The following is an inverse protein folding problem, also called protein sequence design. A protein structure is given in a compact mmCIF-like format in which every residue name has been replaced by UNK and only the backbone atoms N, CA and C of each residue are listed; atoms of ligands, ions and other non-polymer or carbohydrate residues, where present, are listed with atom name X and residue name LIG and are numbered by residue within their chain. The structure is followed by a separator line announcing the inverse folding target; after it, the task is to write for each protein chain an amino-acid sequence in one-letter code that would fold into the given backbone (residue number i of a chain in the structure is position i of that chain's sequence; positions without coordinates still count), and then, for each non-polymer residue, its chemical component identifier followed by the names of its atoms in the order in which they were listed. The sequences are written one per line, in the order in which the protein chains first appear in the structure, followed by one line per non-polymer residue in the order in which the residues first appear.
data_IF_374667572773
#
_entry.id   IF_374667572773
#
_cell.length_a   1.000
_cell.length_b   1.000
_cell.length_c   1.000
_cell.angle_alpha   90.00
_cell.angle_beta   90.00
_cell.angle_gamma   90.00
#
_symmetry.space_group_name_H-M   'P 1'
#
loop_
_entity.id
_entity.type
_entity.pdbx_description
1 polymer ?
#
# COMPACT_ATOMS: atom_id res chain seq x y z
N UNK A 1 -14.33 2.93 -20.17
CA UNK A 1 -13.17 2.51 -20.42
C UNK A 1 -13.08 1.01 -20.90
N UNK A 2 -11.72 0.66 -21.69
CA UNK A 2 -11.78 -0.73 -21.94
C UNK A 2 -11.52 -1.71 -20.59
N UNK A 3 -12.74 -3.04 -20.71
CA UNK A 3 -12.44 -3.81 -19.13
C UNK A 3 -11.31 -4.41 -19.74
N UNK A 4 -10.33 -4.28 -18.54
CA UNK A 4 -8.92 -4.85 -18.73
C UNK A 4 -8.90 -5.99 -17.79
N UNK A 5 -9.97 -6.46 -17.38
CA UNK A 5 -9.71 -7.58 -16.16
C UNK A 5 -9.45 -8.87 -16.68
N UNK A 6 -9.89 -9.00 -17.51
CA UNK A 6 -9.20 -10.44 -18.36
C UNK A 6 -7.92 -10.81 -18.65
N UNK A 7 -6.94 -9.44 -19.41
CA UNK A 7 -6.28 -9.22 -19.91
C UNK A 7 -5.34 -9.14 -18.29
N UNK A 8 -5.61 -8.54 -17.99
CA UNK A 8 -4.89 -8.50 -16.35
C UNK A 8 -4.57 -9.35 -15.38
N UNK A 9 -5.96 -9.80 -15.39
CA UNK A 9 -5.71 -11.40 -14.58
C UNK A 9 -4.98 -12.27 -15.49
N UNK A 10 -5.24 -12.45 -16.43
CA UNK A 10 -3.94 -13.35 -17.34
C UNK A 10 -2.28 -13.45 -16.70
N UNK A 11 -2.53 -11.26 -16.88
CA UNK A 11 -0.80 -11.51 -16.92
C UNK A 11 -0.53 -12.06 -15.20
N UNK A 12 -1.64 -11.31 -14.11
CA UNK A 12 -1.15 -11.76 -13.21
C UNK A 12 -1.42 -13.09 -12.85
N UNK A 13 -1.95 -13.68 -13.24
CA UNK A 13 -1.85 -15.61 -13.09
C UNK A 13 -0.64 -16.26 -13.69
N UNK A 14 -0.11 -15.54 -14.99
CA UNK A 14 0.98 -16.14 -15.87
C UNK A 14 2.30 -16.01 -15.01
N UNK A 15 2.20 -14.65 -14.20
CA UNK A 15 3.43 -14.21 -13.13
C UNK A 15 3.18 -14.72 -12.03
N UNK A 16 2.63 -15.68 -11.57
CA UNK A 16 2.24 -16.17 -10.25
C UNK A 16 2.52 -17.25 -10.41
N UNK A 17 2.18 -18.08 -11.79
CA UNK A 17 2.12 -19.36 -12.07
C UNK A 17 3.97 -19.65 -12.04
N UNK A 18 4.54 -18.61 -12.84
CA UNK A 18 6.01 -18.78 -13.69
C UNK A 18 7.32 -18.71 -12.25
N UNK A 19 6.80 -17.65 -11.31
CA UNK A 19 7.40 -17.72 -10.04
C UNK A 19 7.28 -18.23 -8.58
N UNK A 20 5.96 -19.05 -8.86
CA UNK A 20 5.19 -20.49 -8.16
C UNK A 20 4.96 -19.58 -6.50
N UNK A 21 4.13 -17.88 -6.94
CA UNK A 21 3.89 -17.25 -5.88
C UNK A 21 2.63 -18.05 -5.04
N UNK A 22 2.02 -17.50 -3.95
CA UNK A 22 0.84 -17.79 -3.53
C UNK A 22 0.00 -16.42 -3.01
N UNK A 23 -1.31 -16.05 -3.03
CA UNK A 23 -1.32 -14.96 -3.20
C UNK A 23 -2.48 -15.48 -2.13
N UNK A 24 -2.44 -14.98 -0.79
CA UNK A 24 -2.87 -15.49 0.42
C UNK A 24 -4.16 -15.36 0.73
N UNK A 25 -4.58 -13.93 -0.05
CA UNK A 25 -5.85 -13.20 0.36
C UNK A 25 -6.94 -13.05 -0.74
N UNK A 26 -6.38 -13.41 -1.86
CA UNK A 26 -7.47 -13.30 -2.83
C UNK A 26 -7.54 -13.93 -4.36
N UNK A 27 -8.10 -14.74 -5.18
CA UNK A 27 -8.02 -15.51 -5.99
C UNK A 27 -7.17 -13.96 -7.29
N UNK A 28 -6.71 -13.96 -8.09
CA UNK A 28 -5.95 -13.19 -9.03
C UNK A 28 -6.70 -12.54 -10.08
N UNK A 29 -7.93 -13.17 -10.62
CA UNK A 29 -8.66 -12.55 -11.70
C UNK A 29 -9.85 -11.57 -10.37
N UNK A 30 -9.79 -11.43 -8.93
CA UNK A 30 -10.55 -10.65 -8.49
C UNK A 30 -9.76 -9.28 -8.50
N UNK A 31 -8.82 -9.86 -7.73
CA UNK A 31 -7.53 -8.94 -7.64
C UNK A 31 -7.76 -7.62 -8.59
N UNK A 32 -7.06 -8.61 -9.68
CA UNK A 32 -7.27 -7.41 -11.19
C UNK A 32 -8.73 -6.85 -11.27
N UNK A 33 -9.72 -7.20 -11.11
CA UNK A 33 -11.22 -6.59 -11.18
C UNK A 33 -11.20 -5.76 -10.65
N UNK A 34 -10.39 -5.88 -9.01
CA UNK A 34 -10.54 -4.11 -7.88
C UNK A 34 -9.55 -3.52 -8.69
N UNK A 35 -8.13 -3.95 -9.08
CA UNK A 35 -7.25 -3.24 -10.23
C UNK A 35 -7.95 -2.37 -11.08
N UNK A 36 -8.31 -2.74 -11.85
CA UNK A 36 -9.16 -2.39 -12.47
C UNK A 36 -10.40 -1.34 -12.32
N UNK A 37 -10.95 -1.63 -11.73
CA UNK A 37 -11.74 0.07 -10.87
C UNK A 37 -10.95 0.75 -10.30
N UNK A 38 -10.09 0.46 -9.54
CA UNK A 38 -9.39 1.36 -8.89
C UNK A 38 -8.46 2.33 -9.50
N UNK A 39 -7.68 1.90 -10.62
CA UNK A 39 -6.33 2.27 -11.27
C UNK A 39 -6.78 2.91 -12.43
N UNK A 40 -8.29 2.33 -13.87
CA UNK A 40 -7.94 2.48 -14.88
C UNK A 40 -8.85 4.29 -15.36
N UNK A 41 -8.72 5.08 -13.66
CA UNK A 41 -9.11 6.60 -13.67
C UNK A 41 -7.61 6.97 -13.72
N UNK A 42 -6.53 6.69 -13.55
CA UNK A 42 -5.28 7.50 -13.07
C UNK A 42 -4.35 7.35 -14.62
N UNK A 43 -5.05 6.76 -15.61
CA UNK A 43 -4.51 6.75 -17.13
C UNK A 43 -4.22 8.16 -17.96
N UNK A 44 -3.24 8.83 -18.44
CA UNK A 44 -2.90 10.09 -18.58
C UNK A 44 -2.79 10.02 -20.09
N UNK A 45 -2.29 8.43 -20.70
CA UNK A 45 -1.83 8.13 -21.83
C UNK A 45 -3.26 8.28 -22.64
N UNK A 46 -3.38 8.04 -23.76
CA UNK A 46 -3.67 8.07 -25.00
C UNK A 46 -4.18 6.86 -26.11
N UNK A 47 -2.59 6.06 -25.87
CA UNK A 47 -2.99 4.47 -26.65
C UNK A 47 -3.16 3.32 -25.76
N UNK A 48 -3.49 2.77 -26.26
CA UNK A 48 -4.20 1.34 -25.15
C UNK A 48 -3.02 0.46 -25.50
N UNK A 49 -1.96 0.68 -25.58
CA UNK A 49 -0.56 -0.80 -25.39
C UNK A 49 0.10 0.16 -24.17
N UNK A 50 0.57 1.47 -23.96
CA UNK A 50 1.19 2.09 -23.09
C UNK A 50 0.39 2.19 -22.03
N UNK A 51 -1.03 2.23 -21.92
CA UNK A 51 -2.15 2.06 -21.08
C UNK A 51 -2.08 0.63 -20.12
N UNK A 52 -1.94 -0.56 -20.99
CA UNK A 52 -2.02 -1.72 -20.46
C UNK A 52 -1.04 -2.13 -19.96
N UNK A 53 0.53 -1.79 -20.60
CA UNK A 53 1.52 -2.23 -19.74
C UNK A 53 2.16 -1.61 -17.98
N UNK A 54 1.31 0.23 -18.54
CA UNK A 54 1.18 0.82 -16.83
C UNK A 54 0.36 0.03 -16.08
N UNK A 55 -0.63 -0.92 -16.60
CA UNK A 55 -1.62 -1.42 -15.80
C UNK A 55 -0.94 -2.37 -14.77
N UNK A 56 -0.22 -3.15 -16.32
CA UNK A 56 0.57 -4.58 -15.88
C UNK A 56 1.69 -3.93 -14.76
N UNK A 57 2.28 -2.73 -14.59
CA UNK A 57 3.40 -2.64 -14.00
C UNK A 57 2.70 -2.07 -12.48
N UNK A 58 1.32 -1.22 -12.24
CA UNK A 58 0.94 -1.11 -11.10
C UNK A 58 0.34 -2.08 -10.62
N UNK A 59 -0.26 -3.27 -11.31
CA UNK A 59 -0.52 -4.35 -10.76
C UNK A 59 0.76 -5.36 -9.97
N UNK A 60 2.19 -5.59 -10.28
CA UNK A 60 2.92 -5.66 -10.10
C UNK A 60 3.63 -5.01 -8.86
N UNK A 61 3.26 -3.86 -8.76
CA UNK A 61 3.51 -3.13 -7.58
C UNK A 61 2.50 -3.36 -6.33
N UNK A 62 1.12 -3.71 -6.61
CA UNK A 62 0.19 -4.05 -6.13
C UNK A 62 0.45 -5.47 -5.12
N UNK A 63 1.10 -6.22 -6.13
CA UNK A 63 1.29 -7.51 -5.95
C UNK A 63 2.50 -7.71 -4.77
N UNK A 64 3.47 -6.94 -5.01
CA UNK A 64 4.60 -6.81 -4.29
C UNK A 64 4.07 -6.40 -2.92
N UNK A 65 3.64 -5.07 -2.92
CA UNK A 65 2.70 -5.09 -1.80
C UNK A 65 2.33 -5.45 -0.78
N UNK A 66 1.45 -6.07 -1.52
CA UNK A 66 0.71 -7.48 -0.68
C UNK A 66 1.42 -8.63 -0.10
N UNK A 67 2.33 -9.24 -0.96
CA UNK A 67 2.98 -9.67 -0.59
C UNK A 67 4.33 -9.52 0.92
N UNK A 68 4.89 -8.53 0.90
CA UNK A 68 5.57 -7.85 1.51
C UNK A 68 4.58 -7.85 2.66
N UNK A 69 3.56 -6.84 3.31
CA UNK A 69 2.90 -6.74 3.75
C UNK A 69 2.53 -8.07 4.59
N UNK A 70 2.04 -9.05 3.86
CA UNK A 70 1.46 -10.53 4.22
C UNK A 70 2.77 -11.37 5.26
N UNK A 71 4.60 -10.83 4.50
CA UNK A 71 5.17 -11.70 5.12
C UNK A 71 5.77 -10.96 6.56
N UNK A 72 5.83 -9.50 6.39
CA UNK A 72 5.84 -8.92 8.18
C UNK A 72 4.57 -9.44 8.98
N UNK A 73 3.52 -9.77 8.61
CA UNK A 73 2.53 -9.83 9.26
C UNK A 73 2.49 -11.03 9.82
N UNK A 74 2.62 -12.22 9.02
CA UNK A 74 2.52 -13.40 9.31
C UNK A 74 3.90 -14.47 9.54
N UNK A 75 4.89 -13.51 9.21
CA UNK A 75 6.34 -14.48 8.82
C UNK A 75 7.34 -13.94 9.75
N UNK A 76 8.65 -14.57 10.34
CA UNK A 76 9.85 -14.46 10.71
C UNK A 76 10.84 -13.98 9.43
N UNK A 77 10.52 -14.03 8.48
CA UNK A 77 11.13 -13.92 7.41
C UNK A 77 11.16 -12.20 7.16
N UNK A 78 10.40 -11.46 7.41
CA UNK A 78 10.59 -9.99 7.04
C UNK A 78 11.48 -9.38 6.92
N UNK A 79 12.69 -8.88 7.82
CA UNK A 79 13.78 -8.65 7.90
C UNK A 79 14.23 -8.76 6.31
N UNK A 80 14.61 -10.15 6.05
CA UNK A 80 15.47 -10.66 5.45
C UNK A 80 14.56 -10.32 3.64
N UNK A 81 13.46 -10.60 3.84
CA UNK A 81 12.69 -9.95 2.51
C UNK A 81 12.77 -8.11 2.22
N UNK A 82 12.73 -7.25 3.31
CA UNK A 82 13.57 -5.83 3.06
C UNK A 82 14.58 -5.80 2.47
N UNK A 83 15.15 -6.44 2.99
CA UNK A 83 16.94 -6.86 3.21
C UNK A 83 17.22 -6.88 1.31
N UNK A 84 17.12 -7.88 1.02
CA UNK A 84 16.77 -8.51 -0.50
C UNK A 84 16.19 -7.11 -0.92
N UNK A 85 14.83 -6.45 -1.10
CA UNK A 85 14.32 -5.42 -2.36
C UNK A 85 15.43 -4.34 -1.89
N UNK A 86 15.73 -3.94 -0.68
CA UNK A 86 17.03 -3.09 -1.41
C UNK A 86 18.08 -3.16 -2.02
N UNK A 87 18.77 -4.75 -1.35
CA UNK A 87 19.44 -5.00 -2.20
C UNK A 87 19.31 -4.58 -3.90
N UNK A 88 18.42 -5.25 -4.49
CA UNK A 88 17.94 -4.52 -5.61
C UNK A 88 17.64 -3.92 -5.79
N UNK A 89 17.05 -2.72 -5.11
CA UNK A 89 17.09 -0.97 -5.71
C UNK A 89 18.44 -0.70 -5.55
N UNK A 90 19.30 -1.21 -4.88
CA UNK A 90 21.08 -0.40 -4.83
C UNK A 90 21.17 -1.27 -6.04
N UNK A 91 21.32 -2.39 -6.48
CA UNK A 91 21.94 -2.96 -7.75
C UNK A 91 21.15 -2.25 -8.63
N UNK A 92 20.39 -2.00 -9.20
CA UNK A 92 19.84 -0.93 -10.19
C UNK A 92 20.24 0.32 -10.49
N UNK A 93 20.72 1.08 -9.11
CA UNK A 93 21.44 2.26 -9.13
C UNK A 93 22.96 2.05 -9.46
N UNK A 94 23.56 0.59 -9.03
CA UNK A 94 25.08 0.63 -9.33
C UNK A 94 25.81 -0.10 -10.42
N UNK A 95 24.56 -0.70 -10.81
CA UNK A 95 24.98 -1.20 -12.29
C UNK A 95 25.35 -2.99 -11.63
N UNK A 96 24.82 -3.32 -10.38
CA UNK A 96 25.32 -4.67 -10.30
C UNK A 96 24.39 -5.90 -10.18
N UNK A 97 24.89 -6.87 -10.65
CA UNK A 97 23.91 -8.39 -10.46
C UNK A 97 23.12 -8.70 -9.47
N UNK A 98 22.07 -8.72 -9.96
CA UNK A 98 20.89 -9.66 -9.01
C UNK A 98 21.28 -11.04 -9.09
N UNK A 99 21.38 -10.99 -7.82
CA UNK A 99 20.62 -12.52 -7.31
C UNK A 99 19.84 -13.18 -6.05
N UNK A 100 18.76 -13.71 -6.84
CA UNK A 100 17.05 -13.57 -6.37
C UNK A 100 17.65 -14.31 -4.91
N UNK A 101 17.10 -14.00 -3.64
CA UNK A 101 17.29 -14.72 -2.22
C UNK A 101 15.43 -14.55 -1.84
N UNK A 102 14.74 -14.02 -1.98
CA UNK A 102 13.08 -13.78 -1.59
C UNK A 102 12.71 -13.87 -2.50
N UNK A 103 11.17 -13.69 -2.07
CA UNK A 103 10.17 -13.59 -2.94
C UNK A 103 9.49 -11.90 -3.58
N UNK A 104 9.67 -11.35 -2.11
CA UNK A 104 9.44 -9.89 -2.48
C UNK A 104 10.65 -9.19 -3.51
N UNK A 105 11.87 -9.86 -3.13
CA UNK A 105 13.02 -9.26 -3.87
C UNK A 105 12.96 -9.65 -5.40
N UNK A 106 12.74 -10.76 -6.02
CA UNK A 106 12.13 -10.78 -6.87
C UNK A 106 11.07 -10.02 -7.62
N UNK A 107 10.19 -9.71 -7.29
CA UNK A 107 8.89 -8.99 -7.37
C UNK A 107 9.77 -7.74 -7.61
N UNK A 108 9.86 -6.78 -6.90
CA UNK A 108 10.61 -6.17 -7.00
C UNK A 108 11.96 -5.59 -7.97
N UNK A 109 12.36 -7.01 -8.67
CA UNK A 109 13.47 -7.00 -9.56
C UNK A 109 12.92 -7.04 -10.78
N UNK A 110 11.77 -7.56 -10.89
CA UNK A 110 10.89 -7.64 -12.65
C UNK A 110 9.98 -6.67 -12.64
N UNK A 111 9.62 -5.82 -11.07
CA UNK A 111 8.96 -4.94 -11.07
C UNK A 111 9.85 -3.60 -11.74
N UNK A 112 10.94 -3.19 -11.22
CA UNK A 112 11.97 -2.31 -11.79
C UNK A 112 12.69 -2.30 -13.23
N UNK A 113 12.73 -3.61 -13.80
CA UNK A 113 12.91 -4.06 -15.15
C UNK A 113 12.12 -4.02 -15.90
N UNK A 114 11.08 -4.11 -15.76
CA UNK A 114 9.63 -3.57 -16.74
C UNK A 114 9.63 -2.11 -16.61
N UNK A 115 9.44 -1.94 -15.21
CA UNK A 115 9.57 -0.01 -15.32
C UNK A 115 10.52 0.16 -16.38
N UNK A 116 11.27 0.34 -16.62
CA UNK A 116 12.96 0.82 -17.12
C UNK A 116 11.96 0.69 -18.88
N UNK A 117 11.67 -0.78 -18.70
CA UNK A 117 11.10 -0.89 -20.37
C UNK A 117 10.20 -0.20 -20.89
N UNK A 118 9.23 -0.03 -20.09
CA UNK A 118 8.14 1.08 -20.40
C UNK A 118 8.27 2.16 -21.46
N UNK A 119 7.53 2.67 -22.17
CA UNK A 119 7.62 3.25 -23.35
C UNK A 119 8.11 4.44 -22.72
N UNK A 120 9.41 5.15 -23.17
CA UNK A 120 9.87 6.31 -22.88
C UNK A 120 9.07 7.68 -23.13
N UNK A 121 8.14 7.77 -21.99
CA UNK A 121 7.64 8.76 -22.06
C UNK A 121 8.66 10.63 -21.67
N UNK A 122 7.95 11.99 -22.03
CA UNK A 122 9.09 13.14 -21.57
C UNK A 122 9.57 12.58 -20.39
N UNK A 123 8.86 12.47 -19.39
CA UNK A 123 9.02 12.55 -17.97
C UNK A 123 9.50 11.03 -17.31
N UNK A 124 10.04 10.33 -18.04
CA UNK A 124 10.89 8.92 -18.01
C UNK A 124 11.59 9.60 -16.78
N UNK A 125 12.58 10.02 -17.25
CA UNK A 125 13.87 9.95 -16.51
C UNK A 125 13.86 10.69 -14.64
N UNK A 126 13.15 11.62 -14.75
CA UNK A 126 12.58 12.04 -13.56
C UNK A 126 11.69 10.85 -12.62
N UNK A 127 10.77 10.27 -13.19
CA UNK A 127 10.16 9.49 -12.69
C UNK A 127 10.41 7.79 -12.21
N UNK A 128 11.62 7.88 -12.60
CA UNK A 128 12.60 6.62 -12.13
C UNK A 128 13.58 7.09 -11.06
N UNK A 129 13.96 8.43 -11.10
CA UNK A 129 14.52 8.73 -9.80
C UNK A 129 13.46 8.96 -8.63
N UNK A 130 12.06 9.30 -8.83
CA UNK A 130 10.87 9.39 -7.59
C UNK A 130 10.72 8.03 -7.54
N UNK A 131 10.07 7.25 -8.30
CA UNK A 131 9.78 5.65 -8.27
C UNK A 131 10.88 5.26 -7.05
N UNK A 132 12.28 5.24 -7.33
CA UNK A 132 13.49 4.61 -6.33
C UNK A 132 13.08 5.29 -5.05
N UNK A 133 12.88 6.53 -4.94
CA UNK A 133 12.91 7.56 -3.90
C UNK A 133 11.70 7.02 -3.10
N UNK A 134 10.27 6.46 -3.24
CA UNK A 134 8.94 5.77 -3.29
C UNK A 134 8.84 4.77 -2.65
N UNK A 135 9.99 3.70 -3.12
CA UNK A 135 10.10 2.65 -2.85
C UNK A 135 11.03 2.40 -1.80
N UNK A 136 12.21 3.34 -1.59
CA UNK A 136 13.12 3.52 -0.40
C UNK A 136 12.17 3.57 0.81
N UNK A 137 11.00 4.21 0.60
CA UNK A 137 10.27 5.16 2.01
C UNK A 137 9.52 3.85 1.93
N UNK A 138 8.37 3.56 1.52
CA UNK A 138 7.97 1.91 1.32
C UNK A 138 8.30 1.12 2.49
N UNK A 139 9.57 0.69 2.04
CA UNK A 139 10.61 -0.15 2.57
C UNK A 139 10.81 0.55 4.26
N UNK A 140 11.30 1.34 4.48
CA UNK A 140 11.21 1.84 5.49
C UNK A 140 10.10 1.94 6.50
N UNK A 141 8.76 1.96 6.25
CA UNK A 141 7.51 2.14 6.43
C UNK A 141 7.24 0.28 7.10
N UNK A 142 7.56 -0.42 6.26
CA UNK A 142 7.36 -1.69 6.00
C UNK A 142 8.42 -1.99 7.80
N UNK A 143 9.67 -1.81 7.77
CA UNK A 143 10.50 -1.97 8.57
C UNK A 143 10.25 -1.26 10.22
N UNK A 144 9.46 -0.24 10.13
CA UNK A 144 8.92 0.33 10.92
C UNK A 144 7.67 -0.67 11.90
N UNK A 145 7.19 -1.21 10.90
CA UNK A 145 5.91 -1.82 11.12
C UNK A 145 6.50 -3.36 11.52
N UNK A 146 7.45 -3.87 10.90
CA UNK A 146 7.72 -5.58 11.59
C UNK A 146 8.43 -4.53 13.08
N UNK A 147 9.09 -3.79 13.03
CA UNK A 147 10.07 -3.41 14.48
C UNK A 147 8.82 -3.47 15.55
N UNK A 148 7.75 -2.36 15.01
CA UNK A 148 6.36 -2.57 15.93
C UNK A 148 5.77 -4.32 16.22
N UNK A 149 5.45 -4.52 15.35
CA UNK A 149 4.78 -5.91 15.82
C UNK A 149 6.16 -6.97 16.35
N UNK A 150 7.20 -6.85 16.50
CA UNK A 150 8.38 -7.71 16.96
C UNK A 150 8.66 -7.32 18.80
N UNK A 151 7.87 -5.90 18.84
CA UNK A 151 8.41 -5.45 20.09
C UNK A 151 6.90 -4.65 20.79
N UNK A 152 5.67 -5.98 20.61
CA UNK A 152 3.99 -5.38 20.66
C UNK A 152 4.02 -4.02 21.64
N UNK A 153 4.06 -3.16 20.79
CA UNK A 153 3.42 -1.74 20.47
C UNK A 153 4.04 -0.50 21.00
N UNK A 154 5.45 -0.48 20.57
CA UNK A 154 6.08 0.77 21.32
C UNK A 154 5.71 1.92 19.76
N UNK A 155 5.25 2.04 18.94
CA UNK A 155 4.94 2.40 17.71
C UNK A 155 3.23 3.86 19.24
N UNK A 156 3.72 5.17 18.24
CA UNK A 156 3.04 6.21 18.68
C UNK A 156 2.38 6.93 17.46
N UNK A 157 1.36 7.09 17.72
CA UNK A 157 0.32 8.18 16.35
C UNK A 157 0.96 9.14 15.30
N UNK A 158 2.22 9.60 16.18
CA UNK A 158 3.16 10.89 15.38
C UNK A 158 3.66 9.58 14.05
N UNK A 159 4.61 8.60 15.13
CA UNK A 159 5.45 7.59 14.29
C UNK A 159 4.48 6.86 13.10
N UNK A 160 3.27 6.45 13.11
CA UNK A 160 2.68 5.54 12.47
C UNK A 160 2.24 6.40 11.52
N UNK A 161 1.98 7.96 11.53
CA UNK A 161 1.71 8.74 10.68
C UNK A 161 2.89 8.77 9.62
N UNK A 162 4.12 8.73 10.00
CA UNK A 162 5.18 9.28 9.65
C UNK A 162 5.90 7.91 8.66
N UNK A 163 5.39 6.58 9.13
CA UNK A 163 6.24 5.65 8.54
C UNK A 163 5.10 4.63 8.25
N UNK A 164 3.97 4.46 9.43
CA UNK A 164 3.40 3.02 9.39
C UNK A 164 2.21 3.50 8.11
N UNK A 165 1.39 4.93 7.66
CA UNK A 165 0.32 4.95 6.70
C UNK A 165 1.24 5.09 5.35
N UNK A 166 2.64 4.83 5.41
CA UNK A 166 2.93 5.29 4.01
C UNK A 166 3.63 3.58 3.12
N UNK A 167 2.91 2.69 3.83
CA UNK A 167 3.20 1.27 2.88
C UNK A 167 2.28 1.01 2.31
N UNK A 168 1.61 1.68 1.31
CA UNK A 168 0.72 1.41 0.15
C UNK A 168 1.25 2.31 -1.30
N UNK A 169 1.70 3.86 -0.58
CA UNK A 169 1.56 4.88 -1.56
C UNK A 169 1.23 4.99 -3.21
N UNK A 170 0.54 5.42 -3.14
CA UNK A 170 -0.18 5.80 -4.64
C UNK A 170 0.63 6.69 -5.29
N UNK A 171 1.93 7.09 -5.01
CA UNK A 171 3.06 8.12 -5.58
C UNK A 171 3.53 7.48 -6.91
N UNK A 172 3.80 6.08 -6.40
CA UNK A 172 3.95 4.91 -7.03
C UNK A 172 3.62 4.76 -8.76
N UNK A 173 2.28 4.94 -8.45
CA UNK A 173 1.17 4.91 -9.40
C UNK A 173 1.35 6.43 -9.96
N UNK A 174 1.79 7.48 -9.91
CA UNK A 174 1.96 8.68 -10.24
C UNK A 174 2.97 8.30 -11.31
N UNK A 175 4.13 7.84 -10.50
CA UNK A 175 5.64 7.95 -11.25
C UNK A 175 5.26 7.10 -12.74
N UNK A 176 5.14 5.41 -12.43
CA UNK A 176 4.03 5.16 -13.71
C UNK A 176 3.43 5.77 -14.86
N UNK A 177 2.67 6.41 -14.30
CA UNK A 177 1.86 7.10 -15.28
C UNK A 177 2.73 8.52 -15.78
N UNK A 178 3.32 9.37 -15.36
CA UNK A 178 4.31 10.33 -15.54
C UNK A 178 5.49 9.99 -16.50
N UNK A 179 5.90 8.17 -16.09
CA UNK A 179 6.93 7.50 -17.35
C UNK A 179 6.76 7.56 -18.59
N UNK A 180 5.43 7.21 -18.92
CA UNK A 180 4.75 7.03 -19.77
C UNK A 180 3.57 8.12 -20.72
N UNK A 181 4.10 9.19 -19.65
CA UNK A 181 3.13 10.43 -20.10
C UNK A 181 4.05 11.30 -21.26
N UNK A 182 2.71 11.47 -22.65
CA UNK A 182 3.48 11.89 -24.06
C UNK A 182 3.97 13.50 -24.11
N UNK A 183 3.84 14.09 -23.27
CA UNK A 183 3.87 15.36 -22.69
C UNK A 183 5.05 15.62 -21.72
N UNK A 184 5.96 16.85 -21.48
CA UNK A 184 6.98 16.92 -20.59
C UNK A 184 6.38 18.18 -20.04
N UNK A 185 5.33 17.53 -18.39
CA UNK A 185 5.28 18.37 -17.54
C UNK A 185 6.44 19.65 -16.83
N UNK A 186 6.29 20.90 -16.33
CA UNK A 186 6.92 21.19 -15.46
C UNK A 186 7.18 20.74 -14.28
N UNK A 187 8.06 21.27 -13.25
CA UNK A 187 8.71 20.63 -12.21
C UNK A 187 7.06 21.14 -11.12
N UNK A 188 7.06 22.25 -11.23
CA UNK A 188 5.69 22.41 -10.73
C UNK A 188 4.93 21.82 -10.39
N UNK A 189 4.57 21.39 -11.91
CA UNK A 189 3.13 20.83 -12.15
C UNK A 189 3.29 18.80 -11.39
N UNK A 190 4.74 18.68 -11.74
CA UNK A 190 4.92 16.81 -10.96
C UNK A 190 5.01 17.35 -9.42
N UNK A 191 5.43 18.22 -8.77
CA UNK A 191 5.48 18.77 -7.70
C UNK A 191 3.70 19.00 -6.68
N UNK A 192 3.07 19.90 -7.36
CA UNK A 192 1.17 19.71 -6.86
C UNK A 192 0.93 18.21 -6.93
N UNK A 193 1.17 17.49 -8.47
CA UNK A 193 0.70 16.14 -8.25
C UNK A 193 1.21 15.10 -6.99
N UNK A 194 2.44 15.28 -7.03
CA UNK A 194 2.68 14.50 -6.03
C UNK A 194 2.33 14.30 -4.68
N UNK A 195 2.16 16.40 -4.20
CA UNK A 195 1.59 16.39 -3.25
C UNK A 195 -0.16 15.98 -2.75
N UNK A 196 -0.77 16.30 -4.15
CA UNK A 196 -2.02 15.33 -4.16
C UNK A 196 -1.96 14.19 -3.93
N UNK A 197 -1.27 13.47 -4.59
CA UNK A 197 -1.59 11.90 -3.98
C UNK A 197 -0.61 11.56 -2.72
N UNK A 198 0.17 12.72 -2.19
CA UNK A 198 0.56 11.88 -1.09
C UNK A 198 -0.54 12.29 -0.17
N UNK A 199 -1.15 13.16 0.01
CA UNK A 199 -2.43 13.73 0.60
C UNK A 199 -3.30 12.48 0.72
N UNK A 200 -3.75 12.43 -0.51
CA UNK A 200 -4.68 11.53 -1.12
C UNK A 200 -4.20 9.65 -0.14
N UNK A 201 -2.86 9.80 0.10
CA UNK A 201 -2.69 8.25 0.51
C UNK A 201 -3.55 8.28 1.74
N UNK A 202 -2.59 9.27 2.96
CA UNK A 202 -2.68 9.79 3.98
C UNK A 202 -4.63 9.13 4.10
N UNK A 203 -5.72 9.82 3.19
CA UNK A 203 -7.49 10.28 2.93
C UNK A 203 -7.29 8.61 3.28
N UNK A 204 -6.91 8.13 2.29
CA UNK A 204 -7.23 6.47 2.37
C UNK A 204 -6.95 5.50 3.19
N UNK A 205 -5.39 5.86 3.60
CA UNK A 205 -5.34 5.04 4.59
C UNK A 205 -6.52 4.79 6.02
N UNK A 206 -5.92 6.30 6.37
CA UNK A 206 -7.41 6.41 7.65
C UNK A 206 -8.63 5.89 7.44
N UNK A 207 -9.08 5.79 5.96
CA UNK A 207 -10.77 5.28 5.61
C UNK A 207 -10.56 3.96 5.66
N UNK A 208 -9.51 3.03 5.50
CA UNK A 208 -8.83 1.78 5.41
C UNK A 208 -9.28 1.26 6.82
N UNK A 209 -8.31 1.99 7.94
CA UNK A 209 -7.91 1.79 9.01
C UNK A 209 -9.77 1.79 9.99
N UNK A 210 -10.44 2.83 9.41
CA UNK A 210 -11.86 2.43 9.97
C UNK A 210 -12.55 1.57 9.79
N UNK A 211 -12.25 1.35 8.49
CA UNK A 211 -13.10 -0.06 7.55
C UNK A 211 -12.46 -1.10 8.31
N UNK A 212 -11.41 -1.51 9.03
CA UNK A 212 -10.62 -2.53 9.27
C UNK A 212 -10.54 -2.45 10.64
N UNK A 213 -11.22 -1.44 11.16
CA UNK A 213 -10.61 -1.14 13.11
C UNK A 213 -11.18 -2.42 13.97
N UNK A 214 -12.73 -2.93 13.52
CA UNK A 214 -13.06 -4.16 14.47
C UNK A 214 -13.01 -5.45 14.37
N UNK A 215 -12.23 -5.91 12.92
CA UNK A 215 -11.03 -6.79 12.46
C UNK A 215 -9.92 -6.49 13.21
N UNK A 216 -8.98 -5.82 13.25
CA UNK A 216 -7.46 -5.53 13.59
C UNK A 216 -7.64 -5.65 15.32
N UNK A 217 -8.71 -5.09 15.88
CA UNK A 217 -8.80 -4.81 17.21
C UNK A 217 -9.48 -6.09 18.11
N UNK A 218 -9.99 -6.64 17.58
CA UNK A 218 -10.48 -7.72 18.04
C UNK A 218 -9.49 -9.23 17.94
N UNK A 219 -9.44 -9.46 16.53
CA UNK A 219 -8.54 -10.35 15.87
C UNK A 219 -7.45 -10.40 15.85
N UNK A 220 -6.99 -9.27 14.88
CA UNK A 220 -5.07 -9.15 14.69
C UNK A 220 -4.46 -8.57 15.51
N UNK A 221 -5.02 -8.09 16.63
CA UNK A 221 -4.40 -7.00 17.48
C UNK A 221 -3.31 -6.26 17.03
N UNK A 222 -3.31 -5.63 16.01
CA UNK A 222 -2.87 -4.65 15.09
C UNK A 222 -2.98 -3.46 15.10
N UNK A 223 -1.83 -3.07 15.21
CA UNK A 223 -1.57 -1.08 14.94
C UNK A 223 -3.16 -0.62 14.15
N UNK A 224 -3.70 0.24 14.34
CA UNK A 224 -4.95 0.92 13.82
C UNK A 224 -5.02 2.81 13.87
N UNK A 225 -4.81 3.12 13.38
CA UNK A 225 -5.13 4.98 13.27
C UNK A 225 -5.83 5.28 14.74
N UNK A 226 -7.11 4.15 14.52
CA UNK A 226 -8.36 4.44 16.13
C UNK A 226 -7.64 4.17 17.23
N UNK A 227 -6.82 3.43 17.44
CA UNK A 227 -5.98 3.07 18.53
C UNK A 227 -4.84 3.64 19.28
N UNK A 228 -4.19 4.36 18.30
CA UNK A 228 -2.69 4.73 18.62
C UNK A 228 -3.30 6.09 18.88
N UNK A 229 -4.41 6.89 17.98
CA UNK A 229 -4.86 8.32 18.03
C UNK A 229 -5.61 8.24 19.68
N UNK A 230 -6.39 7.16 19.92
CA UNK A 230 -7.35 7.31 21.13
C UNK A 230 -6.05 7.07 22.26
N UNK A 231 -4.96 6.59 22.31
CA UNK A 231 -3.68 6.60 23.04
C UNK A 231 -3.35 7.88 22.92
N UNK A 232 -3.21 8.83 22.02
CA UNK A 232 -2.48 9.72 21.87
C UNK A 232 -3.30 11.02 22.89
N UNK A 233 -4.35 10.88 22.47
CA UNK A 233 -5.52 11.33 23.19
C UNK A 233 -6.03 11.33 24.33
N UNK A 234 -5.08 10.37 25.23
CA UNK A 234 -5.46 9.23 26.68
C UNK A 234 -7.13 9.16 26.81
N UNK A 235 -7.47 8.66 25.81
CA UNK A 235 -9.14 8.06 25.69
C UNK A 235 -8.93 6.53 26.09
N UNK A 236 -7.97 5.96 25.14
CA UNK A 236 -7.42 4.29 25.40
C UNK A 236 -6.06 4.37 26.14
N UNK A 237 -6.21 3.23 27.14
CA UNK A 237 -5.02 3.02 27.70
C UNK A 237 -3.87 2.48 26.90
N UNK A 238 -2.66 2.15 26.78
CA UNK A 238 -1.84 1.91 26.18
C UNK A 238 -1.85 0.46 25.89
N UNK A 239 -2.06 -0.40 26.43
CA UNK A 239 -2.20 -2.17 26.28
C UNK A 239 -3.40 -2.56 26.10
N UNK A 240 -4.26 -1.29 25.59
CA UNK A 240 -5.87 -2.48 25.28
C UNK A 240 -6.12 -3.14 24.34
N UNK A 241 -5.10 -3.16 23.36
CA UNK A 241 -5.07 -4.96 22.41
C UNK A 241 -4.84 -5.98 23.43
N UNK A 242 -4.11 -5.96 24.37
CA UNK A 242 -4.38 -7.20 25.52
C UNK A 242 -5.12 -6.86 26.47
N UNK A 243 -6.27 -6.45 26.39
CA UNK A 243 -7.28 -6.08 27.35
C UNK A 243 -8.32 -7.15 27.23
N UNK A 244 -9.03 -7.68 28.49
CA UNK A 244 -10.06 -8.58 28.84
C UNK A 244 -11.39 -8.07 27.34
N UNK A 245 -11.77 -9.18 26.33
CA UNK A 245 -12.77 -9.14 25.65
C UNK A 245 -14.29 -8.23 25.67
N UNK A 246 -14.57 -8.14 27.38
CA UNK A 246 -15.78 -7.23 28.28
C UNK A 246 -15.01 -5.87 28.10
N UNK A 247 -14.13 -5.45 28.50
CA UNK A 247 -13.58 -4.69 28.39
C UNK A 247 -13.47 -3.81 27.05
N UNK A 248 -12.83 -4.33 25.92
CA UNK A 248 -12.87 -4.16 24.75
C UNK A 248 -14.42 -3.38 24.02
N UNK A 249 -15.33 -4.65 24.43
CA UNK A 249 -16.67 -4.27 24.04
C UNK A 249 -16.85 -2.74 24.99
N UNK A 250 -16.47 -2.33 25.78
CA UNK A 250 -16.80 -1.38 26.30
C UNK A 250 -16.18 -0.29 25.73
N UNK A 251 -15.27 -0.64 25.82
CA UNK A 251 -14.52 0.76 24.96
C UNK A 251 -15.03 1.08 23.33
N UNK A 252 -15.26 -0.08 22.44
CA UNK A 252 -16.09 -0.07 21.30
C UNK A 252 -17.72 0.77 21.34
N UNK A 253 -18.23 0.66 22.54
CA UNK A 253 -19.72 1.38 22.84
C UNK A 253 -19.08 2.67 23.30
N UNK A 254 -18.42 3.25 23.97
CA UNK A 254 -18.17 4.62 24.71
C UNK A 254 -17.34 5.15 24.21
N UNK A 255 -16.32 4.74 23.71
CA UNK A 255 -15.31 5.51 23.21
C UNK A 255 -15.03 5.90 22.13
N UNK A 256 -14.68 4.45 21.12
CA UNK A 256 -14.54 4.22 20.34
C UNK A 256 -15.43 5.36 18.62
N UNK A 257 -16.70 5.62 18.91
CA UNK A 257 -17.29 6.07 17.86
C UNK A 257 -16.62 7.71 17.63
N UNK A 258 -16.61 8.39 19.32
CA UNK A 258 -15.81 9.70 18.86
C UNK A 258 -14.62 10.07 18.32
N UNK A 259 -13.33 8.75 18.51
CA UNK A 259 -12.42 8.56 18.11
C UNK A 259 -12.42 8.95 16.61
N UNK A 260 -13.29 7.65 16.32
CA UNK A 260 -13.48 7.53 14.57
C UNK A 260 -13.91 8.37 13.92
N UNK A 261 -15.22 9.56 14.28
CA UNK A 261 -15.52 10.63 14.15
C UNK A 261 -14.45 11.72 13.51
N UNK A 262 -13.69 11.79 14.84
CA UNK A 262 -12.25 12.51 14.82
C UNK A 262 -11.23 12.44 13.35
N UNK A 263 -11.03 10.78 13.61
CA UNK A 263 -10.19 10.04 12.57
C UNK A 263 -10.66 10.63 11.33
N UNK A 264 -11.97 10.60 10.90
CA UNK A 264 -12.84 10.50 10.22
C UNK A 264 -12.95 11.88 9.02
N UNK A 265 -12.60 12.98 10.30
CA UNK A 265 -12.78 14.62 10.03
C UNK A 265 -11.29 14.69 9.29
N UNK A 266 -10.20 13.83 10.06
CA UNK A 266 -8.79 14.09 9.12
C UNK A 266 -8.47 13.52 8.22
N UNK A 267 -9.40 12.11 8.14
CA UNK A 267 -9.43 11.64 6.12
C UNK A 267 -10.00 13.14 5.13
N UNK A 268 -10.78 13.48 5.83
CA UNK A 268 -11.66 14.56 5.00
C UNK A 268 -10.87 15.86 4.93
N UNK A 269 -10.15 16.11 5.77
CA UNK A 269 -8.89 17.18 5.83
C UNK A 269 -7.75 16.82 4.70
N UNK A 270 -7.54 15.73 5.18
CA UNK A 270 -6.56 15.15 4.41
C UNK A 270 -7.15 15.08 2.20
N UNK A 271 -8.46 14.53 2.36
CA UNK A 271 -8.77 14.56 1.14
C UNK A 271 -9.06 15.87 0.12
N UNK A 272 -9.32 16.85 1.11
CA UNK A 272 -9.25 18.50 0.99
C UNK A 272 -8.20 18.51 0.56
N UNK A 273 -7.02 18.50 1.56
CA UNK A 273 -5.74 19.22 1.00
C UNK A 273 -5.55 18.67 -0.69
N UNK A 274 -5.71 16.91 -0.63
CA UNK A 274 -5.20 16.53 -2.47
C UNK A 274 -6.07 17.28 -3.15
N UNK A 275 -7.13 17.34 -3.01
CA UNK A 275 -7.90 17.97 -4.22
C UNK A 275 -7.57 19.95 -4.46
N UNK A 276 -7.15 20.58 -3.35
CA UNK A 276 -6.64 21.54 -3.65
C UNK A 276 -5.50 22.09 -4.34
N UNK A 277 -4.64 20.67 -4.28
CA UNK A 277 -3.17 20.61 -4.95
C UNK A 277 -3.57 20.09 -6.91
N UNK A 278 -4.73 19.49 -6.69
CA UNK A 278 -5.37 18.96 -8.16
C UNK A 278 -5.72 20.31 -8.83
N UNK A 279 -6.68 21.11 -7.98
CA UNK A 279 -6.55 22.37 -8.59
C UNK A 279 -5.84 23.32 -8.97
N UNK A 280 -4.32 23.35 -8.88
CA UNK A 280 -3.35 24.30 -8.66
C UNK A 280 -2.33 23.63 -10.28
N UNK A 281 -3.17 22.48 -10.67
CA UNK A 281 -2.23 21.90 -12.14
C UNK A 281 -3.07 22.59 -13.00
N UNK A 282 -2.00 23.31 -13.61
CA UNK A 282 -2.89 23.12 -15.15
C UNK A 282 -2.84 23.27 -16.39
N UNK A 283 -1.33 22.30 -16.59
CA UNK A 283 -0.92 21.35 -17.67
C UNK A 283 -1.71 20.48 -17.85
N UNK A 284 -2.56 19.30 -16.98
CA UNK A 284 -3.57 18.73 -17.47
C UNK A 284 -4.76 18.72 -16.52
N UNK A 285 -6.18 18.34 -17.43
CA UNK A 285 -7.05 18.33 -16.54
C UNK A 285 -7.61 16.68 -15.38
N UNK A 286 -7.01 17.41 -14.38
CA UNK A 286 -7.25 16.88 -13.16
C UNK A 286 -8.57 16.69 -12.45
N UNK A 287 -9.53 16.82 -13.18
CA UNK A 287 -11.03 16.84 -12.73
C UNK A 287 -11.80 15.35 -12.52
N UNK A 288 -10.65 14.56 -13.67
CA UNK A 288 -11.29 13.12 -13.32
C UNK A 288 -10.20 12.33 -12.22
N UNK A 289 -9.39 12.85 -12.38
CA UNK A 289 -8.56 12.15 -10.96
C UNK A 289 -9.23 12.70 -9.55
N UNK A 290 -9.57 14.00 -9.77
CA UNK A 290 -10.50 14.55 -8.26
C UNK A 290 -11.66 13.61 -7.89
N UNK A 291 -12.40 13.36 -8.86
CA UNK A 291 -13.67 12.51 -8.89
C UNK A 291 -13.08 10.89 -8.46
N UNK A 292 -12.16 10.62 -9.08
CA UNK A 292 -12.04 9.59 -8.33
C UNK A 292 -11.49 9.47 -7.02
N UNK A 293 -10.54 10.14 -6.50
CA UNK A 293 -10.28 10.09 -5.37
C UNK A 293 -11.22 10.59 -4.17
N UNK A 294 -12.57 11.03 -4.50
CA UNK A 294 -13.80 11.54 -3.88
C UNK A 294 -14.48 10.15 -3.79
N UNK A 295 -14.40 9.62 -4.70
CA UNK A 295 -14.92 8.15 -5.15
C UNK A 295 -14.37 7.18 -4.34
N UNK A 296 -13.46 6.82 -4.49
CA UNK A 296 -12.79 6.08 -3.78
C UNK A 296 -12.71 6.28 -2.02
N UNK A 297 -12.64 7.32 -1.48
CA UNK A 297 -12.45 7.58 -0.70
C UNK A 297 -14.26 7.69 0.17
N UNK A 298 -15.28 7.55 -0.83
CA UNK A 298 -16.47 7.37 0.03
C UNK A 298 -16.56 5.88 0.00
N UNK A 299 -15.96 5.36 -1.03
CA UNK A 299 -16.48 3.82 -1.07
C UNK A 299 -15.74 3.04 -0.23
N UNK A 300 -14.38 3.06 0.37
CA UNK A 300 -13.65 2.82 0.81
C UNK A 300 -14.12 2.14 2.04
N UNK A 301 -15.33 3.10 3.03
CA UNK A 301 -15.60 2.72 4.69
C UNK A 301 -16.96 1.17 4.32
N UNK A 302 -17.19 1.32 2.31
CA UNK A 302 -18.25 0.30 2.21
C UNK A 302 -18.30 -1.12 2.27
N UNK A 303 -16.63 -1.09 1.94
CA UNK A 303 -15.78 -2.16 1.40
C UNK A 303 -15.05 -3.16 2.61
N UNK A 304 -16.39 -3.33 3.41
CA UNK A 304 -15.71 -4.46 4.66
C UNK A 304 -15.11 -5.57 3.71
N UNK A 305 -13.90 -5.80 4.12
CA UNK A 305 -13.21 -6.86 3.28
C UNK A 305 -13.55 -7.78 4.72
N UNK A 306 -14.44 -8.70 4.92
CA UNK A 306 -14.32 -9.54 5.81
C UNK A 306 -14.03 -11.10 5.10
N UNK A 307 -12.43 -10.76 4.87
CA UNK A 307 -11.79 -12.05 4.35
C UNK A 307 -11.57 -12.48 5.73
N UNK A 308 -12.12 -13.40 6.41
CA UNK A 308 -11.31 -14.24 7.36
C UNK A 308 -9.97 -14.55 7.17
N UNK A 309 -8.50 -14.98 7.84
CA UNK A 309 -7.79 -15.30 8.12
C UNK A 309 -7.54 -16.80 7.47
N UNK A 310 -7.97 -17.48 6.19
CA UNK A 310 -7.71 -18.92 6.31
C UNK A 310 -6.35 -19.40 7.18
N UNK A 311 -6.58 -19.55 8.91
CA UNK A 311 -5.93 -20.17 9.37
C UNK A 311 -5.47 -21.67 8.82
N UNK A 312 -4.50 -21.52 8.26
CA UNK A 312 -3.40 -22.59 7.56
C UNK A 312 -2.96 -23.30 9.21
N UNK A 313 -3.63 -24.34 10.08
CA UNK A 313 -2.50 -24.79 10.73
C UNK A 313 -1.47 -25.39 10.25
N UNK A 314 -0.07 -24.71 10.44
CA UNK A 314 0.83 -24.67 10.54
C UNK A 314 1.58 -25.28 11.49
N UNK A 315 1.30 -27.01 11.40
CA UNK A 315 2.30 -27.84 11.76
C UNK A 315 3.48 -27.12 13.62
N UNK A 316 3.10 -27.04 14.99
CA UNK A 316 3.93 -26.90 15.44
C UNK A 316 4.80 -28.31 15.81
N UNK A 317 5.30 -28.99 14.76
CA UNK A 317 5.98 -29.61 14.76
C UNK A 317 7.84 -29.16 15.63
N UNK A 318 7.19 -30.46 16.21
CA UNK A 318 9.00 -30.49 17.38
C UNK A 318 10.08 -29.57 18.00
N UNK A 319 9.92 -29.11 19.35
CA UNK A 319 10.35 -28.89 20.12
C UNK A 319 10.29 -30.14 21.21
N UNK A 320 11.15 -31.04 20.74
CA UNK A 320 11.80 -32.28 22.20
C UNK A 320 12.55 -31.79 22.61
N UNK A 321 11.92 -31.83 23.84
CA UNK A 321 12.83 -31.19 25.58
C UNK A 321 13.27 -32.66 26.02
N UNK A 322 14.51 -32.29 25.23
CA UNK A 322 15.62 -33.33 25.79
C UNK A 322 15.95 -33.42 27.12
N UNK A 323 15.89 -33.52 28.17
CA UNK A 323 15.60 -34.05 29.66
C UNK A 323 16.88 -34.16 29.82
N UNK A 324 17.99 -33.64 30.93
CA UNK A 324 19.77 -34.49 31.27
C UNK A 324 18.83 -34.63 32.79
#
# INVERSE_FOLDING_TARGET
MKDCTEELGAFLKDYSDKHSFSFLREEPRAFASRLCEIFSVFFLSYDESTFMDGLKEKALYCLWNNVIDDIIEYSSKGKDNILDCLEVLAGFRSGGTFNKRTETGQIIHDFMMRFHELPSGLNKEISEDLVFLDLMRILNGFDYERIVHENDGIGTFSEYMEFGAITADLRVFLDIDLATYPKKLTLSTIGDLREAYSRFDMAIKISSDIATFEREYFTELSQNAVILYGQKENLMPRNILSAEQTQKEQFLEDVIPSIVNDIEKKGKEYLSESIKYLERVNEIDTRHISKAFKSMFEKYPGQRTFSPAHQKEHDSEGLETGSL
#
